data_IF_913988969727
#
_entry.id   IF_913988969727
#
_cell.length_a   1.000
_cell.length_b   1.000
_cell.length_c   1.000
_cell.angle_alpha   90.00
_cell.angle_beta   90.00
_cell.angle_gamma   90.00
#
_symmetry.space_group_name_H-M   'P 1'
#
loop_
_entity.id
_entity.type
_entity.pdbx_description
1 polymer ?
#
# COMPACT_ATOMS: atom_id res chain seq x y z
N UNK A 1 36.15 -17.98 2.39
CA UNK A 1 35.71 -19.85 1.72
C UNK A 1 34.51 -18.98 1.43
N UNK A 2 33.70 -19.54 0.10
CA UNK A 2 32.87 -19.04 -0.35
C UNK A 2 31.10 -19.43 0.67
N UNK A 3 30.77 -18.79 1.49
CA UNK A 3 29.70 -19.12 2.32
C UNK A 3 28.33 -19.13 1.58
N UNK A 4 28.05 -18.86 0.44
CA UNK A 4 27.04 -19.09 -0.76
C UNK A 4 26.38 -20.42 -0.52
N UNK A 5 26.94 -21.52 -0.55
CA UNK A 5 26.43 -23.54 0.03
C UNK A 5 25.79 -23.49 1.11
N UNK A 6 26.38 -22.51 2.30
CA UNK A 6 26.04 -22.47 3.84
C UNK A 6 24.46 -21.35 4.11
N UNK A 7 24.65 -20.54 2.72
CA UNK A 7 23.41 -19.39 2.97
C UNK A 7 22.27 -20.42 2.23
N UNK A 8 22.73 -20.86 1.29
CA UNK A 8 21.57 -21.88 0.67
C UNK A 8 21.25 -23.05 1.17
N UNK A 9 21.82 -23.43 2.32
CA UNK A 9 21.37 -24.70 3.17
C UNK A 9 20.71 -24.30 4.05
N UNK A 10 20.97 -22.70 4.75
CA UNK A 10 20.13 -21.86 5.47
C UNK A 10 18.72 -22.15 4.81
N UNK A 11 18.59 -21.09 3.80
CA UNK A 11 17.45 -20.71 2.97
C UNK A 11 16.93 -21.79 2.64
N UNK A 12 17.29 -23.25 2.21
CA UNK A 12 16.45 -24.09 2.10
C UNK A 12 15.57 -24.79 3.43
N UNK A 13 16.57 -24.86 4.32
CA UNK A 13 15.85 -25.48 5.42
C UNK A 13 14.67 -24.50 6.35
N UNK A 14 14.86 -23.37 6.53
CA UNK A 14 13.87 -22.06 6.85
C UNK A 14 12.80 -22.60 5.90
N UNK A 15 12.60 -22.15 4.24
CA UNK A 15 11.59 -22.84 3.60
C UNK A 15 11.21 -23.97 3.67
N UNK A 16 11.47 -24.97 3.91
CA UNK A 16 11.20 -26.39 4.91
C UNK A 16 10.05 -26.50 6.41
N UNK A 17 10.41 -25.17 6.97
CA UNK A 17 9.87 -25.19 8.39
C UNK A 17 9.02 -24.47 7.89
N UNK A 18 9.48 -23.33 7.37
CA UNK A 18 7.82 -22.01 6.88
C UNK A 18 6.34 -22.89 6.34
N UNK A 19 7.18 -23.89 5.31
CA UNK A 19 6.40 -24.48 4.29
C UNK A 19 5.58 -25.56 5.60
N UNK A 20 5.80 -26.41 6.37
CA UNK A 20 5.44 -26.81 7.04
C UNK A 20 4.34 -26.24 8.11
N UNK A 21 4.59 -24.98 8.52
CA UNK A 21 3.54 -23.98 8.71
C UNK A 21 2.75 -23.41 8.29
N UNK A 22 2.64 -24.04 7.16
CA UNK A 22 1.88 -23.05 5.99
C UNK A 22 1.84 -21.77 6.22
N UNK A 23 2.93 -21.30 6.03
CA UNK A 23 3.64 -19.94 6.17
C UNK A 23 3.84 -19.59 4.73
N UNK A 24 2.95 -18.50 3.80
CA UNK A 24 3.26 -18.59 2.26
C UNK A 24 4.98 -17.59 2.29
N UNK A 25 5.62 -17.66 1.59
CA UNK A 25 6.70 -17.00 1.68
C UNK A 25 6.70 -17.02 -0.01
N UNK A 26 7.85 -16.13 -0.17
CA UNK A 26 8.45 -15.46 -1.81
C UNK A 26 10.08 -15.53 -1.89
N UNK A 27 10.65 -16.02 -2.84
CA UNK A 27 12.12 -15.57 -2.63
C UNK A 27 12.19 -13.88 -3.82
N UNK A 28 12.59 -13.37 -3.71
CA UNK A 28 12.88 -11.96 -4.56
C UNK A 28 14.17 -12.54 -5.98
N UNK A 29 13.48 -12.22 -6.91
CA UNK A 29 14.85 -12.38 -8.13
C UNK A 29 15.92 -11.88 -8.36
N UNK A 30 16.03 -10.51 -7.11
CA UNK A 30 17.13 -9.46 -7.21
C UNK A 30 17.73 -9.23 -5.94
N UNK A 31 18.99 -10.03 -5.36
CA UNK A 31 19.18 -9.28 -4.07
C UNK A 31 19.16 -8.04 -4.32
N UNK A 32 18.45 -7.01 -3.37
CA UNK A 32 17.94 -5.70 -3.18
C UNK A 32 17.69 -5.69 -1.97
N UNK A 33 18.52 -4.80 -0.79
CA UNK A 33 17.95 -4.68 0.67
C UNK A 33 18.32 -5.79 1.31
N UNK A 34 18.86 -6.83 1.12
CA UNK A 34 19.26 -8.10 1.78
C UNK A 34 18.21 -9.23 2.12
N UNK A 35 17.21 -9.00 1.52
CA UNK A 35 16.24 -9.81 1.83
C UNK A 35 16.39 -11.35 1.20
N UNK A 36 16.51 -12.00 1.52
CA UNK A 36 16.32 -13.36 1.12
C UNK A 36 15.38 -14.26 0.64
N UNK A 37 14.78 -13.74 1.51
CA UNK A 37 13.07 -14.55 1.51
C UNK A 37 12.26 -13.29 2.41
N UNK A 38 10.91 -13.02 1.57
CA UNK A 38 9.82 -12.13 1.71
C UNK A 38 8.62 -13.31 2.34
N UNK A 39 8.12 -13.15 3.95
CA UNK A 39 7.12 -13.68 4.10
C UNK A 39 5.81 -13.01 3.89
N UNK A 40 4.31 -13.68 3.39
CA UNK A 40 3.26 -13.01 3.48
C UNK A 40 2.29 -13.75 3.91
N UNK A 41 1.47 -12.62 4.20
CA UNK A 41 0.12 -12.80 4.74
C UNK A 41 -1.05 -11.94 4.23
N UNK A 42 -1.06 -12.57 3.07
CA UNK A 42 -2.45 -11.98 2.13
C UNK A 42 -3.43 -11.81 2.85
N UNK A 43 -3.83 -10.45 3.03
CA UNK A 43 -5.29 -10.55 3.40
C UNK A 43 -6.39 -10.43 2.18
N UNK A 44 -6.12 -10.10 1.46
CA UNK A 44 -7.18 -9.89 -0.11
C UNK A 44 -6.20 -9.52 -1.17
N UNK A 45 -7.03 -9.94 -2.31
CA UNK A 45 -5.81 -9.40 -3.67
C UNK A 45 -4.96 -8.31 -4.22
N UNK A 46 -5.48 -7.42 -2.91
CA UNK A 46 -4.49 -6.06 -3.43
C UNK A 46 -3.62 -5.62 -2.11
N UNK A 47 -3.93 -6.23 -1.23
CA UNK A 47 -3.22 -6.49 0.12
C UNK A 47 -2.13 -7.47 0.64
N UNK A 48 -1.56 -7.54 0.89
CA UNK A 48 -0.85 -8.63 1.92
C UNK A 48 0.27 -7.29 3.30
N UNK A 49 0.29 -8.11 4.38
CA UNK A 49 1.66 -7.99 5.34
C UNK A 49 2.72 -8.63 5.09
N UNK A 50 3.91 -8.63 5.03
CA UNK A 50 5.22 -9.39 5.26
C UNK A 50 6.03 -9.05 6.69
N UNK A 51 6.88 -9.92 6.12
CA UNK A 51 8.09 -10.12 7.48
C UNK A 51 9.41 -10.45 6.41
N UNK A 52 10.26 -9.34 5.94
CA UNK A 52 11.27 -9.61 5.46
C UNK A 52 12.33 -10.43 6.24
N UNK A 53 13.08 -11.32 5.63
CA UNK A 53 13.76 -12.44 6.16
C UNK A 53 15.28 -12.26 5.60
N UNK A 54 16.13 -12.07 6.41
CA UNK A 54 17.61 -12.57 5.65
C UNK A 54 18.07 -13.68 6.46
N UNK A 55 19.26 -14.79 5.42
CA UNK A 55 19.72 -16.15 5.91
C UNK A 55 21.18 -15.59 5.80
N UNK A 56 21.87 -16.22 6.88
CA UNK A 56 23.36 -15.85 7.07
C UNK A 56 23.74 -17.13 6.94
N UNK A 57 25.06 -17.56 6.38
CA UNK A 57 25.08 -19.22 7.48
C UNK A 57 26.93 -18.52 7.40
N UNK A 58 27.64 -19.61 8.32
CA UNK A 58 28.60 -19.46 8.50
C UNK A 58 29.57 -20.45 9.27
N UNK A 59 30.88 -21.08 8.71
CA UNK A 59 31.68 -21.98 9.40
C UNK A 59 32.16 -21.53 10.63
N UNK A 60 32.10 -21.95 11.43
CA UNK A 60 33.07 -21.58 12.94
C UNK A 60 33.85 -22.82 13.10
N UNK A 61 35.08 -22.56 12.51
CA UNK A 61 36.09 -23.49 12.74
C UNK A 61 37.27 -23.35 14.25
N UNK A 62 37.83 -23.08 14.20
CA UNK A 62 38.83 -22.84 15.16
C UNK A 62 38.91 -21.63 15.86
N UNK A 63 39.07 -20.26 14.56
CA UNK A 63 38.74 -19.13 14.69
C UNK A 63 37.53 -18.77 14.85
N UNK A 64 37.03 -16.85 15.64
CA UNK A 64 35.61 -16.67 15.99
C UNK A 64 34.97 -16.30 14.19
N UNK A 65 33.89 -16.10 14.47
CA UNK A 65 33.34 -15.94 13.45
C UNK A 65 32.57 -14.24 13.23
N UNK A 66 32.02 -13.90 12.51
CA UNK A 66 30.99 -12.74 12.84
C UNK A 66 29.57 -12.74 11.72
N UNK A 67 28.48 -12.40 11.73
CA UNK A 67 27.61 -12.21 11.03
C UNK A 67 27.40 -9.93 11.01
N UNK A 68 27.44 -9.49 9.89
CA UNK A 68 26.73 -8.44 9.95
C UNK A 68 25.71 -8.06 8.95
N UNK A 69 24.73 -7.36 9.08
CA UNK A 69 23.63 -6.61 9.05
C UNK A 69 23.44 -5.26 8.63
N UNK A 70 23.22 -4.60 7.56
CA UNK A 70 22.95 -3.20 7.72
C UNK A 70 22.63 -2.72 8.59
N UNK A 71 22.31 -1.63 9.11
CA UNK A 71 21.34 -0.87 10.00
C UNK A 71 20.35 -0.76 9.54
N UNK A 72 19.87 -0.11 8.23
CA UNK A 72 18.87 0.05 7.02
C UNK A 72 18.01 -0.52 6.77
N UNK A 73 18.55 -1.82 6.80
CA UNK A 73 17.86 -2.85 6.83
C UNK A 73 17.05 -3.56 7.83
N UNK A 74 17.24 -3.60 9.09
CA UNK A 74 16.74 -3.76 10.19
C UNK A 74 15.48 -3.29 10.59
N UNK A 75 14.17 -3.38 9.65
CA UNK A 75 13.16 -2.61 10.16
C UNK A 75 12.07 -3.60 11.40
N UNK A 76 11.07 -3.12 11.81
CA UNK A 76 10.31 -3.62 12.72
C UNK A 76 9.85 -5.51 12.23
N UNK A 77 9.64 -5.27 11.12
CA UNK A 77 9.16 -6.79 10.59
C UNK A 77 10.54 -7.37 9.71
N UNK A 78 11.26 -7.17 10.59
CA UNK A 78 12.71 -7.95 9.53
C UNK A 78 13.16 -9.16 10.69
N UNK A 79 14.14 -9.99 10.49
CA UNK A 79 14.28 -11.43 10.72
C UNK A 79 15.76 -11.75 10.07
N UNK A 80 16.01 -11.99 10.93
CA UNK A 80 17.57 -12.64 10.36
C UNK A 80 17.76 -14.11 10.71
N UNK A 81 17.80 -15.17 9.90
CA UNK A 81 17.83 -16.70 10.28
C UNK A 81 19.71 -17.08 10.24
N UNK A 82 20.15 -17.72 10.81
CA UNK A 82 21.67 -17.93 11.08
C UNK A 82 22.21 -19.60 11.12
N UNK A 83 22.42 -20.34 10.03
CA UNK A 83 22.92 -21.49 10.42
C UNK A 83 24.46 -21.25 10.31
N UNK A 84 24.86 -22.40 11.30
CA UNK A 84 26.61 -22.57 11.95
C UNK A 84 26.53 -23.72 11.24
N UNK A 85 27.89 -24.13 10.80
CA UNK A 85 28.37 -25.12 10.34
C UNK A 85 29.63 -24.87 11.39
N UNK A 86 29.71 -26.71 12.15
CA UNK A 86 30.58 -26.43 13.09
C UNK A 86 31.67 -27.56 12.85
N UNK A 87 33.19 -27.62 12.64
CA UNK A 87 33.75 -28.68 12.30
C UNK A 87 33.94 -29.41 13.38
N UNK A 88 33.55 -30.95 12.91
CA UNK A 88 33.58 -31.80 13.50
C UNK A 88 32.73 -32.47 14.37
N UNK A 89 31.34 -31.57 14.33
CA UNK A 89 30.08 -31.78 14.81
C UNK A 89 28.77 -31.79 13.58
N UNK A 90 28.09 -33.00 13.93
CA UNK A 90 26.93 -33.14 12.43
C UNK A 90 25.78 -32.60 13.28
N UNK A 91 25.66 -31.69 14.31
CA UNK A 91 24.68 -31.37 15.04
C UNK A 91 24.36 -29.98 14.12
N UNK A 92 22.53 -29.67 13.91
CA UNK A 92 22.19 -28.66 13.14
C UNK A 92 22.35 -27.63 13.85
N UNK A 93 23.37 -26.27 13.96
CA UNK A 93 22.90 -25.37 14.66
C UNK A 93 22.33 -23.74 13.59
N UNK A 94 21.31 -23.73 13.87
CA UNK A 94 20.03 -22.85 13.58
C UNK A 94 19.76 -22.04 14.71
N UNK A 95 20.06 -20.53 14.47
CA UNK A 95 19.36 -19.65 15.16
C UNK A 95 18.48 -18.68 14.51
N UNK A 96 17.73 -18.05 15.48
CA UNK A 96 17.00 -17.00 14.91
C UNK A 96 16.93 -15.48 15.57
N UNK A 97 16.79 -14.26 15.33
CA UNK A 97 16.99 -13.38 15.74
C UNK A 97 16.01 -12.40 14.90
N UNK A 98 15.31 -11.80 15.94
CA UNK A 98 14.26 -10.38 15.68
C UNK A 98 14.61 -9.67 15.48
N UNK A 99 14.04 -8.41 14.93
CA UNK A 99 14.75 -7.02 14.87
C UNK A 99 15.28 -6.44 16.15
N UNK A 100 14.48 -6.44 17.34
CA UNK A 100 14.77 -6.02 18.59
C UNK A 100 16.16 -7.22 19.33
N UNK A 101 16.64 -7.99 19.06
CA UNK A 101 17.42 -8.74 19.47
C UNK A 101 18.87 -8.22 18.15
N UNK A 102 18.63 -7.68 16.92
CA UNK A 102 19.66 -7.62 16.28
C UNK A 102 20.42 -6.19 16.34
N UNK A 103 19.10 -5.42 17.01
CA UNK A 103 19.20 -4.04 17.79
C UNK A 103 20.49 -3.85 18.72
N UNK A 104 20.55 -5.38 19.33
CA UNK A 104 20.92 -4.88 20.50
C UNK A 104 22.77 -5.65 20.25
N UNK A 105 22.64 -5.67 18.73
CA UNK A 105 24.43 -6.41 18.57
C UNK A 105 25.12 -4.73 18.42
N UNK A 106 26.63 -5.01 17.96
CA UNK A 106 27.44 -4.30 18.24
C UNK A 106 27.34 -3.57 16.84
N UNK A 107 26.74 -2.06 16.89
CA UNK A 107 27.44 -1.41 15.85
C UNK A 107 28.66 -0.75 14.97
N UNK A 108 28.76 -0.78 13.72
CA UNK A 108 30.08 -0.36 13.36
C UNK A 108 29.58 -0.10 11.97
N UNK A 109 30.08 1.26 11.45
CA UNK A 109 29.81 1.64 10.04
C UNK A 109 28.56 1.49 9.87
N UNK A 110 27.33 1.62 10.06
CA UNK A 110 25.88 1.47 9.83
C UNK A 110 25.91 -0.09 9.45
N UNK A 111 26.45 -0.68 10.67
CA UNK A 111 26.23 -2.80 10.43
C UNK A 111 25.69 -2.89 11.87
N UNK A 112 25.02 -3.85 12.41
CA UNK A 112 24.80 -4.37 13.29
C UNK A 112 25.91 -5.87 13.33
N UNK A 113 26.22 -6.12 14.03
CA UNK A 113 27.25 -6.85 13.58
C UNK A 113 27.60 -8.40 14.80
N UNK A 114 27.06 -9.34 15.00
CA UNK A 114 26.81 -10.34 15.90
C UNK A 114 28.40 -11.33 16.13
N UNK A 115 29.07 -11.01 17.14
CA UNK A 115 30.37 -12.08 17.56
C UNK A 115 30.03 -13.34 17.42
N UNK A 116 30.25 -14.96 16.84
CA UNK A 116 30.40 -15.86 17.22
C UNK A 116 31.47 -16.80 17.59
N UNK A 117 31.74 -16.35 19.06
CA UNK A 117 33.06 -17.37 19.57
C UNK A 117 33.15 -18.37 19.38
N UNK A 118 33.93 -18.99 19.72
CA UNK A 118 34.29 -20.70 19.31
C UNK A 118 33.71 -21.37 20.49
N UNK A 119 33.34 -20.71 21.41
CA UNK A 119 32.41 -21.18 22.55
C UNK A 119 31.00 -20.99 22.84
N UNK A 120 30.27 -20.50 21.54
CA UNK A 120 29.10 -20.12 21.78
C UNK A 120 27.82 -21.44 21.89
N UNK A 121 28.08 -22.55 22.17
CA UNK A 121 27.24 -23.63 22.33
C UNK A 121 26.89 -23.56 23.84
N UNK A 122 27.84 -22.77 24.63
CA UNK A 122 27.67 -22.87 26.56
C UNK A 122 27.03 -21.87 26.22
N UNK A 123 26.74 -20.38 25.29
CA UNK A 123 26.51 -19.16 25.83
C UNK A 123 25.45 -19.54 26.08
N UNK A 124 24.76 -18.89 26.95
CA UNK A 124 23.00 -18.40 27.36
C UNK A 124 22.60 -17.68 26.21
N UNK A 125 23.28 -16.97 25.63
CA UNK A 125 23.11 -16.02 24.10
C UNK A 125 22.61 -16.39 23.24
N UNK A 126 23.49 -17.99 22.56
CA UNK A 126 23.13 -18.77 21.74
C UNK A 126 22.38 -19.64 21.81
N UNK A 127 21.85 -20.16 23.05
CA UNK A 127 21.08 -20.93 23.96
C UNK A 127 19.04 -20.36 23.77
N UNK A 128 19.38 -19.17 23.75
CA UNK A 128 18.04 -18.19 24.03
C UNK A 128 17.60 -18.41 22.65
N UNK A 129 18.67 -18.04 21.49
CA UNK A 129 18.00 -17.76 20.24
C UNK A 129 17.90 -18.83 19.19
N UNK A 130 18.40 -20.61 19.89
CA UNK A 130 17.96 -21.52 18.99
C UNK A 130 16.92 -21.62 18.33
N UNK A 131 17.36 -21.83 17.32
CA UNK A 131 15.52 -22.37 16.75
C UNK A 131 14.73 -22.99 16.99
N UNK A 132 13.36 -23.14 17.95
CA UNK A 132 12.20 -23.64 18.15
C UNK A 132 11.23 -23.58 17.06
N UNK A 133 11.03 -24.07 16.65
CA UNK A 133 9.70 -24.34 15.13
C UNK A 133 8.55 -23.69 16.41
N UNK A 134 7.99 -24.68 17.58
CA UNK A 134 7.34 -24.69 18.14
C UNK A 134 6.39 -23.18 18.55
N UNK A 135 7.86 -22.74 18.95
CA UNK A 135 8.10 -21.02 19.60
C UNK A 135 7.92 -20.14 18.62
N UNK A 136 8.77 -19.79 17.58
CA UNK A 136 9.49 -18.84 16.70
C UNK A 136 8.24 -18.71 15.81
N UNK A 137 7.72 -20.22 15.24
CA UNK A 137 6.82 -20.11 14.28
C UNK A 137 5.52 -19.36 15.17
N UNK A 138 4.96 -19.20 15.59
CA UNK A 138 4.14 -18.30 16.73
C UNK A 138 4.50 -17.39 16.80
N UNK A 139 5.32 -16.86 17.05
CA UNK A 139 5.94 -15.55 17.07
C UNK A 139 6.34 -14.88 15.75
N UNK A 140 6.56 -15.75 14.33
CA UNK A 140 6.67 -14.99 13.32
C UNK A 140 5.48 -14.72 12.48
N UNK A 141 4.47 -15.50 13.00
CA UNK A 141 2.43 -15.44 12.66
C UNK A 141 2.49 -13.93 12.96
N UNK A 142 2.62 -13.72 14.89
CA UNK A 142 2.33 -12.64 15.28
C UNK A 142 2.93 -11.48 14.97
N UNK A 143 4.27 -11.85 14.13
CA UNK A 143 4.57 -10.74 13.50
C UNK A 143 4.03 -10.18 12.11
N UNK A 144 3.70 -11.29 11.41
CA UNK A 144 3.13 -10.96 10.36
C UNK A 144 1.90 -10.19 10.47
N UNK A 145 1.17 -10.69 11.67
CA UNK A 145 -0.05 -10.27 12.10
C UNK A 145 0.11 -8.66 12.06
N UNK A 146 1.18 -8.11 12.60
CA UNK A 146 1.34 -7.16 13.29
C UNK A 146 2.44 -5.99 12.58
N UNK A 147 2.59 -6.96 11.27
CA UNK A 147 3.44 -5.75 9.90
C UNK A 147 3.03 -5.09 9.21
N UNK A 148 3.80 -4.09 8.63
CA UNK A 148 3.14 -2.85 8.14
C UNK A 148 2.34 -3.76 7.07
N UNK A 149 0.87 -3.10 6.63
CA UNK A 149 0.34 -3.33 5.13
C UNK A 149 1.13 -2.94 3.88
N UNK A 150 1.82 -3.78 3.21
CA UNK A 150 2.09 -3.52 2.23
C UNK A 150 0.67 -3.55 0.97
N UNK A 151 0.68 -2.68 0.22
CA UNK A 151 -0.25 -2.18 -0.82
C UNK A 151 0.52 -2.52 -2.04
N UNK A 152 -0.24 -3.87 -2.23
CA UNK A 152 0.61 -4.23 -4.09
C UNK A 152 0.11 -2.94 -5.35
N UNK A 153 1.11 -2.06 -4.95
CA UNK A 153 0.53 -1.35 -6.03
C UNK A 153 0.95 -2.02 -7.98
N UNK A 154 0.28 -2.83 -8.16
CA UNK A 154 -0.07 -3.28 -9.01
C UNK A 154 -1.80 -3.32 -9.50
N UNK A 155 -1.62 -2.58 -10.12
CA UNK A 155 -3.08 -2.44 -11.13
C UNK A 155 -2.73 -2.67 -12.33
N UNK A 156 -3.32 -4.01 -12.72
CA UNK A 156 -3.11 -4.53 -13.62
C UNK A 156 -4.63 -3.94 -14.92
N UNK A 157 -3.26 -3.04 -15.68
CA UNK A 157 -4.13 -2.22 -16.62
C UNK A 157 -4.94 -3.14 -17.92
N UNK A 158 -4.34 -4.01 -18.24
CA UNK A 158 -4.49 -4.88 -18.98
C UNK A 158 -6.35 -5.11 -19.47
N UNK A 159 -6.82 -5.65 -17.90
CA UNK A 159 -8.17 -5.53 -18.09
C UNK A 159 -9.10 -4.67 -17.32
N UNK A 160 -8.42 -3.43 -17.59
CA UNK A 160 -9.40 -2.06 -16.39
C UNK A 160 -9.93 -1.58 -17.98
N UNK A 161 -11.06 -0.46 -17.87
CA UNK A 161 -11.34 0.20 -18.72
C UNK A 161 -10.97 1.50 -18.42
N UNK A 162 -11.28 2.05 -19.25
CA UNK A 162 -10.48 3.39 -19.33
C UNK A 162 -10.73 4.40 -18.39
N UNK A 163 -11.84 4.41 -17.65
CA UNK A 163 -12.65 5.08 -16.64
C UNK A 163 -11.96 4.69 -15.32
N UNK A 164 -11.57 3.42 -15.06
CA UNK A 164 -10.51 2.85 -14.24
C UNK A 164 -9.17 3.18 -13.87
N UNK A 165 -8.66 3.25 -15.85
CA UNK A 165 -7.24 3.88 -15.61
C UNK A 165 -7.18 4.75 -15.15
N UNK A 166 -7.99 6.15 -15.48
CA UNK A 166 -7.83 7.10 -15.13
C UNK A 166 -7.83 7.26 -13.71
N UNK A 167 -9.03 6.69 -13.46
CA UNK A 167 -9.11 6.98 -11.92
C UNK A 167 -7.73 6.63 -11.04
N UNK A 168 -7.20 5.43 -11.49
CA UNK A 168 -6.58 4.84 -10.57
C UNK A 168 -5.02 6.36 -11.12
N UNK A 169 -4.81 6.67 -12.28
CA UNK A 169 -3.90 7.80 -12.59
C UNK A 169 -4.07 8.89 -11.59
N UNK A 170 -5.27 9.67 -11.59
CA UNK A 170 -6.09 10.51 -10.82
C UNK A 170 -5.40 10.25 -8.78
N UNK A 171 -6.15 8.88 -8.59
CA UNK A 171 -5.28 8.93 -7.18
C UNK A 171 -3.90 8.68 -6.75
N UNK A 172 -3.62 8.16 -7.55
CA UNK A 172 -1.81 7.81 -7.24
C UNK A 172 -0.81 8.84 -7.65
N UNK A 173 -0.93 9.38 -9.07
CA UNK A 173 0.05 10.12 -9.43
C UNK A 173 -0.84 11.93 -9.96
N UNK A 174 -1.76 12.15 -9.42
CA UNK A 174 -2.44 13.83 -9.63
C UNK A 174 -2.81 13.69 -11.02
N UNK A 175 -2.66 12.74 -11.69
CA UNK A 175 -2.86 12.92 -13.21
C UNK A 175 -4.07 13.08 -13.86
N UNK A 176 -4.95 13.75 -14.64
CA UNK A 176 -5.93 14.33 -15.31
C UNK A 176 -6.27 14.01 -16.52
N UNK A 177 -6.80 13.23 -16.96
CA UNK A 177 -7.26 13.31 -18.70
C UNK A 177 -7.11 14.70 -19.35
N UNK A 178 -6.51 14.34 -20.51
CA UNK A 178 -6.77 15.58 -21.59
C UNK A 178 -8.26 15.42 -21.87
N UNK A 179 -8.47 16.52 -22.89
CA UNK A 179 -9.64 16.96 -23.66
C UNK A 179 -9.89 15.47 -24.82
N UNK A 180 -9.16 14.70 -25.24
CA UNK A 180 -9.37 13.98 -26.42
C UNK A 180 -9.52 12.43 -25.14
N UNK A 181 -8.93 12.19 -24.06
CA UNK A 181 -9.70 11.20 -22.98
C UNK A 181 -10.95 11.06 -22.63
N UNK A 182 -10.94 12.87 -22.29
CA UNK A 182 -12.27 13.26 -21.48
C UNK A 182 -13.35 13.12 -22.73
N UNK A 183 -13.24 13.04 -23.92
CA UNK A 183 -14.23 13.02 -24.90
C UNK A 183 -14.50 11.66 -24.80
N UNK A 184 -13.85 10.85 -25.20
CA UNK A 184 -13.57 9.50 -24.76
C UNK A 184 -14.36 8.41 -23.83
N UNK A 185 -14.54 8.97 -22.29
CA UNK A 185 -14.60 8.57 -21.31
C UNK A 185 -16.02 8.95 -21.33
N UNK A 186 -16.45 10.34 -21.98
CA UNK A 186 -17.57 10.83 -22.00
C UNK A 186 -18.50 9.65 -23.32
N UNK A 187 -18.05 9.23 -24.15
CA UNK A 187 -18.65 8.86 -25.20
C UNK A 187 -19.01 7.41 -24.97
N UNK A 188 -18.26 6.63 -23.57
CA UNK A 188 -18.22 4.90 -22.95
C UNK A 188 -19.01 5.48 -21.47
N UNK A 189 -19.07 6.84 -21.30
CA UNK A 189 -20.45 7.17 -20.12
C UNK A 189 -21.98 7.06 -20.25
N UNK A 190 -22.77 5.81 -20.68
CA UNK A 190 -24.05 5.86 -20.83
C UNK A 190 -24.95 5.41 -19.44
N UNK A 191 -24.05 4.52 -18.66
CA UNK A 191 -24.63 4.15 -17.15
C UNK A 191 -23.93 4.29 -16.26
N UNK A 192 -24.18 4.59 -14.95
CA UNK A 192 -23.73 4.44 -14.07
C UNK A 192 -22.97 3.08 -13.81
N UNK A 193 -21.31 2.84 -13.50
CA UNK A 193 -20.75 1.58 -13.42
C UNK A 193 -20.97 0.76 -12.36
N UNK A 194 -21.64 1.02 -11.38
CA UNK A 194 -22.06 0.34 -10.02
C UNK A 194 -21.44 0.80 -9.02
N UNK A 195 -20.02 1.48 -9.30
CA UNK A 195 -19.26 2.29 -8.28
C UNK A 195 -18.89 3.77 -8.30
N UNK A 196 -19.53 3.98 -7.48
CA UNK A 196 -19.97 5.96 -6.72
C UNK A 196 -19.10 6.48 -7.03
N UNK A 197 -18.11 5.98 -6.40
CA UNK A 197 -16.18 6.91 -6.58
C UNK A 197 -15.96 6.45 -8.34
N UNK A 198 -15.92 6.08 -8.95
CA UNK A 198 -15.67 5.63 -10.45
C UNK A 198 -17.00 7.08 -10.99
N UNK A 199 -17.96 6.78 -10.51
CA UNK A 199 -19.38 7.49 -11.30
C UNK A 199 -19.00 9.02 -11.09
N UNK A 200 -18.78 9.48 -9.79
CA UNK A 200 -18.50 10.96 -9.50
C UNK A 200 -16.74 11.47 -10.27
N UNK A 201 -16.22 10.10 -10.14
CA UNK A 201 -14.30 10.76 -10.61
C UNK A 201 -15.07 11.43 -12.41
N UNK A 202 -15.49 10.52 -13.10
CA UNK A 202 -15.61 10.40 -14.11
C UNK A 202 -17.07 11.46 -14.68
N UNK A 203 -17.65 11.84 -14.12
CA UNK A 203 -18.59 13.13 -13.81
C UNK A 203 -18.28 14.34 -13.60
N UNK A 204 -17.15 14.68 -12.48
CA UNK A 204 -16.08 15.33 -12.01
C UNK A 204 -15.41 16.22 -13.46
N UNK A 205 -14.48 15.08 -14.03
CA UNK A 205 -13.42 15.20 -15.10
C UNK A 205 -14.29 15.50 -15.92
N UNK A 206 -15.51 15.36 -16.72
CA UNK A 206 -15.98 15.70 -17.82
C UNK A 206 -16.81 17.06 -17.52
N UNK A 207 -17.06 17.22 -16.13
CA UNK A 207 -17.54 18.58 -16.01
C UNK A 207 -16.28 19.45 -15.67
N UNK A 208 -15.08 19.70 -15.71
CA UNK A 208 -14.61 20.55 -14.91
C UNK A 208 -13.80 20.98 -16.98
N UNK A 209 -14.05 20.23 -17.74
CA UNK A 209 -13.72 20.63 -19.29
C UNK A 209 -15.53 20.67 -20.11
N UNK A 210 -16.50 21.16 -19.47
CA UNK A 210 -17.78 21.19 -20.31
C UNK A 210 -17.42 22.59 -21.30
N UNK A 211 -16.94 23.56 -20.74
CA UNK A 211 -16.20 25.06 -22.06
C UNK A 211 -15.62 24.24 -23.05
N UNK A 212 -15.10 23.26 -23.07
CA UNK A 212 -14.46 22.86 -24.31
C UNK A 212 -15.10 21.19 -24.76
N UNK A 213 -16.32 21.53 -24.29
CA UNK A 213 -16.98 20.03 -25.19
C UNK A 213 -18.31 20.73 -26.27
N UNK A 214 -18.26 20.38 -26.99
CA UNK A 214 -19.56 21.13 -27.65
C UNK A 214 -20.85 20.75 -27.74
N UNK A 215 -21.12 19.34 -27.23
CA UNK A 215 -22.39 18.52 -27.22
C UNK A 215 -23.46 18.37 -25.98
N UNK A 216 -22.94 18.62 -24.87
CA UNK A 216 -23.17 17.89 -22.94
C UNK A 216 -24.46 18.81 -22.28
N UNK A 217 -25.43 18.31 -21.97
CA UNK A 217 -26.28 18.61 -20.68
C UNK A 217 -25.84 17.87 -19.46
N UNK A 218 -26.06 19.09 -18.55
CA UNK A 218 -25.46 18.29 -17.31
C UNK A 218 -26.64 17.59 -16.36
N UNK A 219 -28.23 17.55 -17.20
CA UNK A 219 -28.92 17.07 -16.22
C UNK A 219 -28.83 15.78 -15.88
N UNK A 220 -28.10 14.97 -17.07
CA UNK A 220 -28.39 13.63 -16.57
C UNK A 220 -27.02 13.50 -15.58
N UNK A 221 -25.77 14.05 -15.21
CA UNK A 221 -24.99 13.99 -14.77
C UNK A 221 -25.39 14.55 -13.18
N UNK A 222 -26.12 15.31 -12.66
CA UNK A 222 -27.04 15.72 -11.48
C UNK A 222 -28.33 14.46 -11.26
N UNK A 223 -28.61 13.73 -12.13
CA UNK A 223 -29.38 13.13 -12.02
C UNK A 223 -28.45 11.53 -11.48
N UNK A 224 -27.96 11.49 -11.87
CA UNK A 224 -26.78 10.41 -11.40
C UNK A 224 -26.20 10.54 -10.08
N UNK A 225 -25.75 11.57 -9.92
CA UNK A 225 -25.41 12.20 -8.35
C UNK A 225 -26.15 12.33 -7.71
N UNK A 226 -27.27 12.33 -7.55
CA UNK A 226 -28.29 12.66 -6.79
C UNK A 226 -29.04 11.01 -6.62
N UNK A 227 -28.73 9.84 -7.42
CA UNK A 227 -28.91 8.37 -7.20
C UNK A 227 -28.22 7.98 -6.18
N UNK A 228 -26.57 8.31 -6.27
CA UNK A 228 -25.44 7.94 -5.58
C UNK A 228 -25.09 9.12 -4.07
N UNK A 229 -26.35 9.88 -3.52
CA UNK A 229 -26.19 10.85 -2.86
C UNK A 229 -26.40 9.88 -1.55
N UNK A 230 -25.20 9.87 -0.19
CA UNK A 230 -25.02 9.35 0.81
C UNK A 230 -25.07 10.30 2.26
N UNK A 231 -24.90 11.54 1.96
CA UNK A 231 -25.56 12.54 3.08
C UNK A 231 -27.14 12.88 2.87
N UNK A 232 -27.52 13.60 4.26
CA UNK A 232 -28.61 14.17 4.23
C UNK A 232 -28.69 15.77 4.73
N UNK A 233 -27.33 16.14 4.91
CA UNK A 233 -26.96 17.17 5.51
C UNK A 233 -25.61 18.36 4.28
N UNK A 234 -25.75 19.58 4.33
CA UNK A 234 -24.29 19.69 3.24
C UNK A 234 -22.91 19.14 3.73
N UNK A 235 -22.28 19.23 2.75
CA UNK A 235 -20.49 19.23 2.80
C UNK A 235 -19.76 19.19 4.00
N UNK A 236 -20.10 20.64 3.80
CA UNK A 236 -19.42 21.39 5.18
C UNK A 236 -19.67 21.18 6.24
N UNK A 237 -20.62 20.62 6.60
CA UNK A 237 -20.73 20.08 7.84
C UNK A 237 -20.04 18.37 8.50
N UNK A 238 -19.33 17.46 7.45
CA UNK A 238 -18.91 16.40 7.80
C UNK A 238 -17.69 16.72 7.32
N UNK A 239 -17.32 17.65 6.79
CA UNK A 239 -15.38 17.89 5.88
C UNK A 239 -14.75 19.74 6.19
N UNK A 240 -14.03 19.14 6.30
CA UNK A 240 -12.78 20.66 6.69
C UNK A 240 -12.46 20.62 5.42
N UNK A 241 -12.99 21.89 4.40
CA UNK A 241 -12.01 22.40 3.17
C UNK A 241 -10.65 22.69 3.48
N UNK A 242 -9.47 22.60 3.23
CA UNK A 242 -8.42 23.78 3.30
C UNK A 242 -8.15 24.55 2.55
N UNK A 243 -8.31 24.60 1.51
CA UNK A 243 -7.46 25.59 0.03
C UNK A 243 -9.06 26.07 -0.72
N UNK A 244 -10.39 26.31 -0.25
CA UNK A 244 -11.46 26.43 -0.81
C UNK A 244 -11.52 27.54 -1.69
N UNK A 245 -10.64 27.89 -2.04
CA UNK A 245 -9.60 29.03 -3.49
C UNK A 245 -9.49 28.10 -4.55
N UNK A 246 -8.91 26.90 -4.54
CA UNK A 246 -9.09 26.12 -5.37
C UNK A 246 -10.51 25.47 -6.61
N UNK A 247 -11.83 25.58 -5.61
CA UNK A 247 -13.01 25.91 -6.45
C UNK A 247 -13.53 26.81 -6.96
N UNK A 248 -12.94 26.83 -8.70
CA UNK A 248 -13.19 27.37 -9.27
C UNK A 248 -14.79 27.38 -10.21
N UNK A 249 -15.47 28.56 -10.29
CA UNK A 249 -16.76 28.35 -11.31
C UNK A 249 -16.57 28.16 -12.45
N UNK A 250 -17.17 27.20 -13.53
CA UNK A 250 -17.02 26.72 -14.54
C UNK A 250 -18.15 27.58 -15.49
N UNK A 251 -17.97 28.10 -16.56
CA UNK A 251 -18.97 28.83 -17.45
C UNK A 251 -19.47 27.29 -18.17
N UNK A 252 -20.90 27.94 -18.51
CA UNK A 252 -21.89 26.74 -19.16
C UNK A 252 -22.45 27.44 -19.66
N UNK A 253 -22.45 28.75 -20.72
CA UNK A 253 -23.37 29.33 -21.67
C UNK A 253 -24.30 28.57 -22.25
N UNK A 254 -24.23 26.81 -22.31
CA UNK A 254 -25.13 26.15 -22.92
C UNK A 254 -25.61 25.01 -21.73
N UNK A 255 -25.62 25.05 -20.80
CA UNK A 255 -26.47 24.44 -19.32
C UNK A 255 -27.60 25.66 -19.10
N UNK A 256 -28.57 25.37 -19.67
CA UNK A 256 -29.75 26.53 -19.96
C UNK A 256 -30.43 26.47 -18.53
N UNK A 257 -30.74 24.89 -17.94
CA UNK A 257 -31.22 24.85 -16.92
C UNK A 257 -30.13 25.46 -15.47
N UNK A 258 -29.75 24.73 -15.21
CA UNK A 258 -28.09 25.14 -13.84
C UNK A 258 -26.98 25.73 -14.28
N UNK A 259 -27.29 27.01 -13.67
CA UNK A 259 -26.40 28.14 -14.20
C UNK A 259 -25.08 28.33 -13.42
N UNK A 260 -25.03 27.41 -12.11
CA UNK A 260 -23.92 26.97 -11.05
C UNK A 260 -23.29 25.84 -11.22
N UNK A 261 -21.94 25.34 -11.97
CA UNK A 261 -20.96 24.44 -12.20
C UNK A 261 -19.69 25.35 -11.47
N UNK A 262 -19.28 24.43 -10.00
CA UNK A 262 -18.21 24.58 -9.56
C UNK A 262 -17.33 23.10 -9.34
N UNK A 263 -16.04 23.09 -9.43
CA UNK A 263 -15.20 22.50 -9.71
C UNK A 263 -14.13 22.78 -9.27
N UNK A 264 -13.21 21.86 -8.18
CA UNK A 264 -11.91 22.07 -7.65
C UNK A 264 -11.19 20.74 -7.19
N UNK A 265 -9.75 20.96 -7.31
CA UNK A 265 -9.14 19.59 -6.49
C UNK A 265 -9.05 20.50 -5.22
N UNK A 266 -9.50 19.74 -3.93
CA UNK A 266 -8.87 20.73 -2.98
C UNK A 266 -8.07 19.35 -1.82
N UNK A 267 -8.08 20.23 -0.87
CA UNK A 267 -7.10 19.68 0.15
C UNK A 267 -8.25 19.53 1.57
N UNK A 268 -8.60 18.22 1.79
CA UNK A 268 -9.53 18.19 2.86
C UNK A 268 -9.60 16.85 3.85
N UNK A 269 -9.84 17.47 4.95
CA UNK A 269 -10.25 16.91 6.45
C UNK A 269 -11.20 16.03 6.70
N UNK A 270 -11.38 14.56 6.66
CA UNK A 270 -12.59 14.14 7.38
C UNK A 270 -12.43 13.19 7.75
N UNK A 271 -13.25 12.86 9.30
CA UNK A 271 -12.41 12.30 10.50
C UNK A 271 -11.54 12.33 10.94
N UNK A 272 -10.51 13.54 10.97
CA UNK A 272 -9.55 13.73 11.80
C UNK A 272 -8.47 12.87 10.84
N UNK A 273 -8.72 13.19 9.28
CA UNK A 273 -7.90 12.43 8.48
C UNK A 273 -7.40 13.20 6.80
N UNK A 274 -6.52 13.47 6.65
CA UNK A 274 -6.19 14.57 5.54
C UNK A 274 -6.09 13.74 3.90
N UNK A 275 -6.76 14.20 3.25
CA UNK A 275 -7.02 13.67 2.00
C UNK A 275 -6.78 14.55 0.84
N UNK A 276 -6.95 14.39 -0.45
CA UNK A 276 -7.09 14.74 -1.78
C UNK A 276 -8.62 14.40 -2.05
N UNK A 277 -8.81 15.66 -2.51
CA UNK A 277 -10.38 15.61 -2.49
C UNK A 277 -10.52 16.09 -4.06
N UNK A 278 -11.66 15.82 -4.87
CA UNK A 278 -12.17 16.53 -6.18
C UNK A 278 -13.65 16.67 -5.94
N UNK A 279 -13.74 17.62 -6.06
CA UNK A 279 -14.49 18.95 -5.49
C UNK A 279 -15.67 19.27 -6.72
N UNK A 280 -17.26 18.82 -6.76
CA UNK A 280 -18.22 19.21 -7.94
C UNK A 280 -19.24 19.94 -7.17
N UNK A 281 -19.88 20.75 -7.87
CA UNK A 281 -21.06 21.49 -6.97
C UNK A 281 -21.77 21.44 -8.55
N UNK A 282 -23.20 20.93 -8.99
CA UNK A 282 -24.07 21.20 -9.95
C UNK A 282 -25.51 21.72 -9.59
N UNK A 283 -25.88 23.05 -9.95
CA UNK A 283 -27.10 23.03 -10.06
C UNK A 283 -27.46 24.66 -9.54
N UNK A 284 -28.53 25.08 -8.90
CA UNK A 284 -28.79 26.46 -8.10
C UNK A 284 -29.34 25.99 -6.72
N UNK A 285 -30.08 27.47 -6.30
CA UNK A 285 -30.01 27.55 -4.99
C UNK A 285 -31.00 26.76 -4.56
N UNK A 286 -32.26 26.58 -5.73
CA UNK A 286 -33.51 25.37 -4.99
C UNK A 286 -33.05 23.44 -5.41
N UNK A 287 -32.65 23.35 -6.73
CA UNK A 287 -31.99 22.38 -7.00
C UNK A 287 -30.66 21.84 -6.97
N UNK A 288 -29.81 21.32 -6.19
CA UNK A 288 -28.83 21.13 -6.77
C UNK A 288 -28.22 19.68 -6.36
N UNK A 289 -26.62 19.38 -6.37
CA UNK A 289 -26.06 18.24 -6.35
C UNK A 289 -24.64 18.90 -5.72
N UNK A 290 -24.01 18.47 -4.91
CA UNK A 290 -22.54 18.50 -3.97
C UNK A 290 -21.48 17.41 -3.92
N UNK A 291 -20.87 16.84 -4.46
CA UNK A 291 -20.12 15.46 -4.31
C UNK A 291 -18.54 16.07 -3.85
N UNK A 292 -18.32 14.94 -3.09
CA UNK A 292 -16.86 15.14 -2.87
C UNK A 292 -16.32 14.17 -2.91
N UNK A 293 -15.41 13.45 -3.50
CA UNK A 293 -14.43 12.60 -3.76
C UNK A 293 -13.22 12.39 -3.11
N UNK A 294 -12.67 11.50 -2.54
CA UNK A 294 -11.20 11.36 -2.10
C UNK A 294 -10.03 10.65 -2.83
N UNK A 295 -9.35 10.71 -2.65
CA UNK A 295 -8.41 10.12 -3.41
C UNK A 295 -8.02 8.53 -3.21
N UNK A 296 -9.15 8.40 -1.88
CA UNK A 296 -8.51 6.52 -1.49
C UNK A 296 -9.64 5.64 -2.06
N UNK A 297 -11.02 6.74 -2.86
CA UNK A 297 -12.04 6.06 -2.93
C UNK A 297 -13.22 6.23 -2.29
N UNK A 298 -13.03 6.96 -0.78
CA UNK A 298 -14.75 7.28 -0.61
C UNK A 298 -15.15 8.25 -0.99
N UNK A 299 -16.43 8.80 -0.40
CA UNK A 299 -16.67 9.86 -1.02
C UNK A 299 -17.99 10.57 -0.25
N UNK A 300 -18.32 11.54 -0.20
CA UNK A 300 -19.34 12.48 0.37
C UNK A 300 -20.36 13.06 -0.48
N UNK A 301 -21.56 13.14 -0.93
CA UNK A 301 -22.41 13.55 -2.05
C UNK A 301 -23.76 13.59 -1.28
N UNK A 302 -24.10 14.73 -1.29
CA UNK A 302 -25.51 15.84 -0.87
C UNK A 302 -26.30 16.28 -2.18
N UNK A 303 -27.44 16.07 -1.95
CA UNK A 303 -28.34 16.78 -2.74
C UNK A 303 -30.00 17.09 -2.58
N UNK A 304 -30.02 18.29 -3.07
CA UNK A 304 -31.59 19.08 -2.38
C UNK A 304 -32.46 19.66 -3.86
N UNK A 305 -33.65 18.90 -3.93
CA UNK A 305 -34.77 19.32 -4.94
C UNK A 305 -35.60 19.52 -3.71
N UNK A 306 -36.42 20.55 -4.49
CA UNK A 306 -37.20 21.11 -3.99
C UNK A 306 -38.73 21.00 -4.87
#
# INVERSE_FOLDING_TARGET
MDNKPLEELAENYIKTRLSKAKIKYLKPNYDTDGADLVLLNPLNKHIAKQVIVQSKGRNVTEKASNVSIPAEYVVSNFVCFLYLEVDGDSDDHFYIFFSEDIKKWNENNGKYILSIPKGFKGSEYFEQHLFNSSSHIKTIEELLNNAPMLRQSYVEFENMELKEIIFEMWKKYDSFPDLNLVTALYDDFYELTGSSALDIFAICTIANHLESLDYRSLDLFMQDLFIIRNIDKPIKDFVTIHNPEQIRRLNSSWSIVYNRVLFGQVDVTYDGIDYKGLYCYIGDSEDHVEALLFDNGDYVCFGKRV
#
